data_IF_679054697441
#
_entry.id   IF_679054697441
#
_cell.length_a   1.000
_cell.length_b   1.000
_cell.length_c   1.000
_cell.angle_alpha   90.00
_cell.angle_beta   90.00
_cell.angle_gamma   90.00
#
_symmetry.space_group_name_H-M   'P 1'
#
loop_
_entity.id
_entity.type
_entity.pdbx_description
1 polymer ?
#
# COMPACT_ATOMS: atom_id res chain seq x y z
N UNK A 1 37.69 -33.07 6.44
CA UNK A 1 36.29 -33.50 5.54
C UNK A 1 35.64 -32.43 5.62
N UNK A 2 35.53 -31.57 4.13
CA UNK A 2 34.31 -30.87 4.02
C UNK A 2 32.73 -31.43 3.46
N UNK A 3 32.01 -31.35 4.39
CA UNK A 3 30.47 -31.42 4.24
C UNK A 3 30.32 -30.24 3.18
N UNK A 4 30.07 -30.27 1.89
CA UNK A 4 29.28 -29.09 1.19
C UNK A 4 27.91 -28.69 2.11
N UNK A 5 28.16 -27.68 1.98
CA UNK A 5 26.63 -27.37 2.81
C UNK A 5 25.59 -27.20 2.15
N UNK A 6 24.61 -27.66 2.06
CA UNK A 6 23.68 -28.12 0.99
C UNK A 6 23.15 -26.72 0.32
N UNK A 7 23.07 -26.46 -1.08
CA UNK A 7 22.79 -25.40 -1.89
C UNK A 7 21.20 -25.34 -1.66
N UNK A 8 20.84 -24.53 -1.02
CA UNK A 8 18.94 -24.62 -0.67
C UNK A 8 18.83 -24.26 -2.10
N UNK A 9 17.87 -25.04 -2.43
CA UNK A 9 16.95 -25.04 -4.40
C UNK A 9 15.80 -23.72 -3.92
N UNK A 10 15.90 -23.20 -4.96
CA UNK A 10 14.76 -21.68 -4.74
C UNK A 10 14.04 -23.11 -5.79
N UNK A 11 12.32 -22.83 -5.44
CA UNK A 11 11.10 -23.80 -6.29
C UNK A 11 10.48 -22.36 -6.50
N UNK A 12 10.35 -22.75 -7.99
CA UNK A 12 10.06 -21.69 -8.76
C UNK A 12 8.22 -21.68 -8.62
N UNK A 13 7.13 -22.17 -7.14
CA UNK A 13 6.00 -22.39 -7.53
C UNK A 13 5.93 -22.42 -6.18
N UNK A 14 7.36 -22.13 -5.40
CA UNK A 14 6.59 -22.14 -3.98
C UNK A 14 6.55 -20.31 -3.78
N UNK A 15 5.58 -20.54 -2.44
CA UNK A 15 5.19 -19.22 -1.73
C UNK A 15 6.04 -18.93 -0.27
N UNK A 16 6.94 -17.83 -0.22
CA UNK A 16 7.93 -17.57 0.82
C UNK A 16 7.61 -17.09 2.07
N UNK A 17 7.70 -17.13 3.27
CA UNK A 17 6.87 -16.83 4.49
C UNK A 17 7.89 -15.65 4.82
N UNK A 18 8.31 -14.55 4.45
CA UNK A 18 9.77 -13.62 5.25
C UNK A 18 8.83 -12.75 6.19
N UNK A 19 9.98 -13.32 7.03
CA UNK A 19 10.10 -12.89 8.80
C UNK A 19 9.97 -11.18 8.39
N UNK A 20 9.32 -10.18 8.60
CA UNK A 20 9.46 -8.68 8.69
C UNK A 20 9.08 -8.19 9.90
N UNK A 21 10.08 -6.88 10.88
CA UNK A 21 10.01 -6.76 11.88
C UNK A 21 8.53 -5.74 11.91
N UNK A 22 7.91 -6.37 12.95
CA UNK A 22 6.66 -5.42 12.98
C UNK A 22 6.79 -3.71 13.76
N UNK A 23 6.39 -3.02 12.58
CA UNK A 23 6.54 -1.00 12.61
C UNK A 23 7.44 -1.02 11.29
N UNK A 24 7.87 -1.90 10.91
CA UNK A 24 9.14 -1.58 10.11
C UNK A 24 9.09 -1.45 8.53
N UNK A 25 6.88 -1.59 8.50
CA UNK A 25 6.96 -1.14 6.92
C UNK A 25 6.97 0.63 7.23
N UNK A 26 6.33 0.70 8.75
CA UNK A 26 5.51 1.87 8.99
C UNK A 26 6.82 2.98 8.48
N UNK A 27 8.05 2.73 10.05
CA UNK A 27 9.42 3.40 9.69
C UNK A 27 10.12 3.51 8.55
N UNK A 28 10.47 2.04 7.38
CA UNK A 28 10.87 2.21 6.49
C UNK A 28 10.47 3.18 5.13
N UNK A 29 9.19 3.56 5.40
CA UNK A 29 8.56 4.21 4.14
C UNK A 29 8.98 6.02 4.47
N UNK A 30 9.23 5.95 5.64
CA UNK A 30 9.47 7.49 5.93
C UNK A 30 10.84 7.92 6.20
N UNK A 31 12.07 7.05 6.53
CA UNK A 31 13.46 7.02 6.16
C UNK A 31 13.98 7.87 4.42
N UNK A 32 14.53 8.98 4.72
CA UNK A 32 15.49 9.20 3.90
C UNK A 32 16.89 9.33 3.69
N UNK A 33 17.33 9.62 2.76
CA UNK A 33 18.76 10.24 2.38
C UNK A 33 18.39 12.03 1.11
N UNK A 34 19.32 12.60 1.75
CA UNK A 34 19.40 13.69 1.00
C UNK A 34 20.66 13.41 0.07
N UNK A 35 19.86 12.89 -1.54
CA UNK A 35 21.28 12.86 -2.24
C UNK A 35 21.70 14.54 -3.01
N UNK A 36 23.12 13.78 -3.63
CA UNK A 36 24.14 15.15 -4.30
C UNK A 36 23.51 16.19 -4.95
N UNK A 37 22.06 15.56 -5.60
CA UNK A 37 21.33 16.62 -6.56
C UNK A 37 20.25 17.79 -5.52
N UNK A 38 20.40 17.08 -4.14
CA UNK A 38 19.39 17.94 -3.34
C UNK A 38 17.79 17.03 -3.51
N UNK A 39 17.32 16.06 -4.41
CA UNK A 39 16.65 15.49 -3.84
C UNK A 39 16.44 14.14 -2.73
N UNK A 40 15.45 13.92 -1.95
CA UNK A 40 15.19 13.39 -1.07
C UNK A 40 14.81 12.11 -1.62
N UNK A 41 15.67 10.87 -1.62
CA UNK A 41 15.70 9.61 -1.98
C UNK A 41 15.14 8.75 -0.79
N UNK A 42 14.43 7.45 -0.72
CA UNK A 42 14.62 6.13 0.01
C UNK A 42 15.16 4.92 -0.50
N UNK A 43 16.72 4.96 -0.04
CA UNK A 43 17.48 3.95 -0.58
C UNK A 43 16.81 2.32 -0.07
N UNK A 44 16.90 3.40 1.58
CA UNK A 44 16.90 2.23 2.59
C UNK A 44 16.36 1.07 2.21
N UNK A 45 14.80 1.47 1.91
CA UNK A 45 13.59 0.00 1.98
C UNK A 45 14.25 -0.41 0.74
N UNK A 46 15.39 -0.36 -0.47
CA UNK A 46 16.13 -1.16 -0.90
C UNK A 46 16.45 -2.15 -0.20
N UNK A 47 17.37 -1.84 0.69
CA UNK A 47 18.84 -2.03 1.51
C UNK A 47 17.89 -3.27 2.64
N UNK A 48 16.99 -2.80 2.83
CA UNK A 48 16.19 -3.38 3.86
C UNK A 48 15.13 -4.44 3.64
N UNK A 49 14.58 -4.40 2.17
CA UNK A 49 13.69 -5.25 1.50
C UNK A 49 14.86 -6.84 1.63
N UNK A 50 16.16 -5.94 1.03
CA UNK A 50 17.22 -7.82 0.77
C UNK A 50 17.39 -8.06 1.72
N UNK A 51 17.75 -7.45 2.84
CA UNK A 51 17.87 -7.97 4.44
C UNK A 51 16.73 -8.97 4.67
N UNK A 52 15.85 -8.41 4.98
CA UNK A 52 14.98 -9.28 5.42
C UNK A 52 14.51 -10.41 4.18
N UNK A 53 14.73 -10.50 2.74
CA UNK A 53 14.82 -11.49 2.37
C UNK A 53 16.16 -13.01 2.43
N UNK A 54 17.36 -11.93 2.56
CA UNK A 54 18.43 -12.47 2.74
C UNK A 54 18.57 -13.44 4.26
N UNK A 55 17.89 -12.84 5.07
CA UNK A 55 17.25 -13.40 6.94
C UNK A 55 16.49 -14.50 6.96
N UNK A 56 15.59 -14.04 6.17
CA UNK A 56 14.44 -15.18 5.62
C UNK A 56 15.00 -16.44 5.09
N UNK A 57 16.14 -16.55 3.92
CA UNK A 57 16.97 -17.29 2.99
C UNK A 57 17.71 -18.45 3.98
N UNK A 58 18.37 -18.11 5.57
CA UNK A 58 18.99 -19.06 6.37
C UNK A 58 17.88 -18.79 7.53
N UNK A 59 18.34 -19.71 8.22
CA UNK A 59 17.78 -20.42 10.30
C UNK A 59 19.41 -19.78 11.01
N UNK A 60 20.47 -20.27 10.30
CA UNK A 60 21.10 -19.66 11.27
C UNK A 60 21.50 -18.16 11.97
N UNK A 61 20.94 -17.49 10.60
CA UNK A 61 21.43 -15.98 10.34
C UNK A 61 22.92 -15.97 9.87
N UNK A 62 23.52 -17.21 9.14
CA UNK A 62 24.91 -17.70 8.67
C UNK A 62 24.13 -18.05 7.14
N UNK A 63 25.00 -17.37 5.50
CA UNK A 63 24.82 -17.51 4.77
C UNK A 63 26.01 -18.23 4.06
N UNK A 64 26.57 -19.21 4.01
CA UNK A 64 28.16 -19.93 3.90
C UNK A 64 28.07 -19.77 2.42
N UNK A 65 29.54 -19.29 2.14
CA UNK A 65 30.34 -19.27 0.73
C UNK A 65 29.46 -19.25 -0.42
N UNK A 66 28.99 -17.34 -0.26
CA UNK A 66 27.75 -17.29 -0.76
C UNK A 66 28.24 -16.70 -2.29
N UNK A 67 29.37 -16.53 -2.61
CA UNK A 67 29.72 -16.75 -4.02
C UNK A 67 29.46 -18.09 -4.55
N UNK A 68 29.08 -19.35 -4.25
CA UNK A 68 28.87 -20.28 -4.84
C UNK A 68 27.31 -20.91 -4.91
N UNK A 69 26.63 -19.83 -4.32
CA UNK A 69 25.31 -19.23 -4.11
C UNK A 69 24.35 -18.51 -5.05
N UNK A 70 25.10 -17.85 -5.50
CA UNK A 70 25.38 -16.12 -6.62
C UNK A 70 24.23 -16.25 -6.65
N UNK A 71 23.63 -17.21 -7.55
CA UNK A 71 22.97 -17.28 -8.64
C UNK A 71 21.41 -17.61 -8.06
N UNK A 72 21.48 -18.78 -7.06
CA UNK A 72 20.42 -18.55 -6.27
C UNK A 72 19.57 -17.25 -5.61
N UNK A 73 20.80 -16.88 -4.77
CA UNK A 73 20.72 -15.58 -3.97
C UNK A 73 20.09 -14.60 -4.81
N UNK A 74 20.53 -14.02 -5.82
CA UNK A 74 20.07 -12.98 -7.18
C UNK A 74 18.95 -13.67 -7.60
N UNK A 75 18.41 -15.09 -8.10
CA UNK A 75 16.68 -15.56 -8.47
C UNK A 75 16.25 -15.07 -7.50
N UNK A 76 16.14 -15.31 -5.86
CA UNK A 76 15.57 -15.34 -4.95
C UNK A 76 15.15 -13.89 -4.43
N UNK A 77 16.32 -12.60 -4.61
CA UNK A 77 16.25 -11.40 -4.47
C UNK A 77 16.10 -10.67 -5.56
N UNK A 78 15.61 -11.50 -6.48
CA UNK A 78 15.51 -10.52 -8.06
C UNK A 78 15.90 -9.17 -8.09
N UNK A 79 17.51 -9.35 -8.71
CA UNK A 79 17.94 -8.48 -8.65
C UNK A 79 19.54 -8.58 -9.39
N UNK A 80 20.15 -7.86 -10.20
CA UNK A 80 21.74 -7.72 -11.18
C UNK A 80 22.57 -8.19 -9.39
N UNK A 81 23.44 -8.82 -10.15
CA UNK A 81 25.04 -9.11 -9.41
C UNK A 81 25.61 -7.51 -9.30
N UNK A 82 25.52 -6.48 -10.08
CA UNK A 82 25.88 -5.32 -9.77
C UNK A 82 24.99 -5.03 -8.67
N UNK A 83 23.63 -4.78 -8.64
CA UNK A 83 22.96 -4.08 -7.39
C UNK A 83 22.91 -5.02 -6.28
N UNK A 84 23.26 -6.44 -6.00
CA UNK A 84 23.13 -7.40 -4.89
C UNK A 84 25.25 -6.66 -4.40
N UNK A 85 25.70 -6.12 -5.19
CA UNK A 85 27.21 -6.39 -4.62
C UNK A 85 26.73 -4.59 -3.76
N UNK A 86 26.43 -3.62 -4.64
CA UNK A 86 25.94 -2.38 -3.92
C UNK A 86 24.81 -2.39 -2.65
N UNK A 87 24.08 -3.18 -3.03
CA UNK A 87 23.39 -3.51 -1.48
C UNK A 87 23.82 -4.06 -0.30
N UNK A 88 24.72 -5.50 -0.65
CA UNK A 88 25.22 -5.86 0.33
C UNK A 88 26.67 -4.82 0.85
N UNK A 89 27.14 -4.27 0.28
CA UNK A 89 27.92 -2.78 0.72
C UNK A 89 27.44 -1.91 1.65
N UNK A 90 25.94 -1.50 0.89
CA UNK A 90 25.16 -0.88 2.24
C UNK A 90 24.54 -1.37 3.12
N UNK A 91 24.43 -2.60 3.33
CA UNK A 91 24.16 -3.37 4.26
C UNK A 91 24.97 -3.67 5.33
N UNK A 92 26.25 -3.36 4.78
CA UNK A 92 27.37 -3.73 5.96
C UNK A 92 27.62 -2.24 6.58
N UNK A 93 27.65 -1.24 6.01
CA UNK A 93 27.42 0.25 6.41
C UNK A 93 26.86 0.16 7.76
N UNK A 94 25.55 -0.02 7.20
CA UNK A 94 24.28 -0.26 8.15
C UNK A 94 24.65 -0.93 9.38
N UNK A 95 25.56 -2.24 9.12
CA UNK A 95 25.82 -2.82 10.53
C UNK A 95 24.46 -3.88 10.53
N UNK A 96 23.89 -4.41 9.47
CA UNK A 96 23.28 -5.26 9.04
C UNK A 96 23.80 -6.90 9.02
N UNK A 97 24.95 -6.64 8.77
CA UNK A 97 25.62 -7.74 7.90
C UNK A 97 27.41 -7.37 7.79
N UNK A 98 28.16 -8.70 8.62
CA UNK A 98 29.39 -8.80 8.30
C UNK A 98 29.80 -10.01 7.14
N UNK A 99 30.76 -9.68 6.61
CA UNK A 99 31.25 -9.99 5.33
C UNK A 99 32.60 -10.64 5.94
N UNK A 100 32.86 -11.96 5.73
CA UNK A 100 33.99 -12.36 5.73
C UNK A 100 34.73 -12.59 4.73
N UNK A 101 35.24 -11.78 4.10
CA UNK A 101 35.74 -12.12 2.68
C UNK A 101 36.56 -12.99 2.47
N UNK A 102 38.16 -12.50 3.11
CA UNK A 102 39.03 -13.35 3.76
C UNK A 102 39.58 -14.58 4.11
N UNK A 103 38.93 -15.21 5.06
CA UNK A 103 38.46 -16.19 5.69
C UNK A 103 37.73 -17.05 4.82
N UNK A 104 36.38 -16.95 4.86
CA UNK A 104 35.29 -17.84 4.60
C UNK A 104 34.57 -17.78 3.65
N UNK A 105 34.22 -16.40 3.10
CA UNK A 105 33.15 -15.97 2.07
C UNK A 105 31.64 -16.31 2.35
N UNK A 106 31.54 -16.42 3.69
CA UNK A 106 30.38 -16.36 4.50
C UNK A 106 30.23 -14.44 4.39
N UNK A 107 28.28 -14.76 4.84
CA UNK A 107 27.86 -13.61 5.29
C UNK A 107 27.33 -13.75 6.58
N UNK A 108 26.91 -13.16 7.27
CA UNK A 108 26.55 -13.00 8.75
C UNK A 108 25.86 -12.04 8.76
N UNK A 109 24.83 -12.08 9.15
CA UNK A 109 23.34 -11.07 9.38
C UNK A 109 22.98 -11.27 10.86
N UNK A 110 23.09 -9.87 11.07
CA UNK A 110 22.61 -9.74 12.66
C UNK A 110 21.20 -9.84 12.54
N UNK A 111 20.52 -10.46 13.96
CA UNK A 111 19.78 -10.68 15.06
C UNK A 111 18.06 -9.67 14.48
N UNK A 112 17.47 -10.25 14.71
CA UNK A 112 16.17 -9.11 14.37
C UNK A 112 16.07 -8.45 15.40
N UNK A 113 16.57 -8.16 16.85
CA UNK A 113 16.45 -7.51 17.50
C UNK A 113 17.77 -6.28 17.26
N UNK A 114 18.52 -7.11 16.97
CA UNK A 114 19.71 -5.56 16.83
C UNK A 114 19.13 -5.14 15.69
N UNK A 115 18.96 -5.71 14.40
CA UNK A 115 17.99 -4.58 13.28
C UNK A 115 16.93 -4.08 13.89
N UNK A 116 16.43 -4.13 14.40
CA UNK A 116 15.33 -3.51 15.12
C UNK A 116 15.97 -2.25 15.69
N UNK A 117 17.31 -2.59 16.81
CA UNK A 117 17.38 -1.07 17.51
C UNK A 117 18.72 -0.08 16.42
N UNK A 118 19.21 -1.05 15.08
CA UNK A 118 19.77 -0.15 14.28
C UNK A 118 18.64 0.60 13.66
N UNK A 119 17.34 0.37 13.22
CA UNK A 119 15.84 0.87 12.74
C UNK A 119 15.60 2.05 13.34
N UNK A 120 15.72 1.86 15.26
CA UNK A 120 15.06 2.93 15.71
C UNK A 120 13.84 2.40 16.20
N UNK A 121 13.51 1.25 16.27
CA UNK A 121 12.22 0.83 16.47
C UNK A 121 12.11 -0.24 17.80
N UNK A 122 11.16 -0.04 18.52
CA UNK A 122 10.81 -1.16 19.95
C UNK A 122 10.84 -2.56 19.13
N UNK A 123 11.75 -3.65 19.37
CA UNK A 123 11.75 -4.71 19.35
C UNK A 123 10.23 -5.64 19.48
N UNK A 124 9.18 -5.62 19.01
CA UNK A 124 7.95 -6.26 19.26
C UNK A 124 7.62 -7.51 18.46
N UNK A 125 8.75 -8.33 18.40
CA UNK A 125 8.74 -9.07 17.70
C UNK A 125 8.54 -9.37 15.53
N UNK A 126 8.02 -9.99 15.29
CA UNK A 126 8.22 -10.28 13.52
C UNK A 126 7.12 -10.54 13.18
N UNK A 127 6.21 -10.41 12.03
CA UNK A 127 5.12 -10.95 11.13
C UNK A 127 5.70 -11.41 9.69
N UNK A 128 4.99 -12.19 9.92
CA UNK A 128 5.43 -13.25 8.24
C UNK A 128 4.58 -12.18 7.22
N UNK A 129 5.31 -11.76 5.75
CA UNK A 129 5.13 -11.56 4.93
C UNK A 129 5.55 -12.46 3.50
N UNK A 130 4.32 -13.01 3.05
CA UNK A 130 3.92 -13.72 2.03
C UNK A 130 4.91 -12.80 0.31
N UNK A 131 5.78 -13.94 0.13
CA UNK A 131 6.66 -13.59 -0.93
C UNK A 131 6.79 -14.15 -2.34
N UNK A 132 6.21 -14.34 -3.70
CA UNK A 132 6.49 -14.93 -4.74
C UNK A 132 7.10 -14.38 -5.78
N UNK A 133 8.86 -14.99 -5.16
CA UNK A 133 9.13 -13.86 -6.36
C UNK A 133 9.50 -14.10 -7.98
N UNK A 134 8.50 -15.49 -8.78
CA UNK A 134 8.65 -15.67 -10.04
C UNK A 134 7.53 -14.98 -10.47
N UNK A 135 5.92 -14.83 -9.55
CA UNK A 135 4.71 -14.56 -10.19
C UNK A 135 4.78 -13.21 -10.40
N UNK A 136 5.91 -12.59 -10.53
CA UNK A 136 6.13 -11.19 -10.78
C UNK A 136 7.25 -11.15 -12.12
N UNK A 137 6.44 -11.41 -13.44
CA UNK A 137 7.41 -12.03 -14.50
C UNK A 137 8.18 -10.27 -14.56
N UNK A 138 9.53 -10.27 -14.92
CA UNK A 138 10.21 -9.16 -15.60
C UNK A 138 10.50 -8.51 -14.49
N UNK A 139 9.82 -8.27 -13.70
CA UNK A 139 9.79 -7.17 -12.56
C UNK A 139 10.99 -7.60 -10.93
N UNK A 140 11.50 -6.22 -10.91
CA UNK A 140 12.75 -6.60 -9.74
C UNK A 140 12.49 -5.68 -8.59
N UNK A 141 13.22 -6.65 -7.28
CA UNK A 141 12.67 -5.55 -6.23
C UNK A 141 11.66 -5.77 -5.73
N UNK A 142 10.42 -6.82 -6.01
CA UNK A 142 9.18 -6.82 -5.58
C UNK A 142 8.88 -6.35 -4.32
N UNK A 143 9.60 -7.28 -3.13
CA UNK A 143 9.57 -7.49 -1.92
C UNK A 143 9.51 -5.63 -1.60
N UNK A 144 10.45 -4.63 -1.90
CA UNK A 144 10.02 -3.27 -1.34
C UNK A 144 8.99 -3.01 -1.65
N UNK A 145 7.91 -3.00 -2.49
CA UNK A 145 7.13 -2.56 -2.98
C UNK A 145 6.03 -3.15 -1.92
N UNK A 146 5.84 -4.69 -1.14
CA UNK A 146 4.71 -5.31 -0.99
C UNK A 146 5.28 -4.29 0.71
N UNK A 147 6.49 -4.39 0.86
CA UNK A 147 6.28 -3.49 2.14
C UNK A 147 5.74 -2.01 2.33
N UNK A 148 5.89 -1.58 0.96
CA UNK A 148 5.12 -0.16 0.90
C UNK A 148 3.61 -0.29 0.94
N UNK A 149 3.34 -1.21 0.36
CA UNK A 149 1.73 -2.09 0.50
C UNK A 149 1.17 -2.30 2.06
N UNK A 150 2.29 -2.95 2.90
CA UNK A 150 1.76 -3.43 4.31
C UNK A 150 2.04 -1.87 5.25
N UNK A 151 2.57 -1.02 5.02
CA UNK A 151 2.76 0.49 5.73
C UNK A 151 1.06 1.16 5.04
N UNK A 152 0.80 0.86 3.93
CA UNK A 152 -0.70 1.51 3.41
C UNK A 152 -1.56 0.78 3.92
N UNK A 153 -1.62 -0.57 4.51
CA UNK A 153 -2.62 -1.32 4.66
C UNK A 153 -2.60 -0.93 5.95
N UNK A 154 -1.55 -1.11 7.38
CA UNK A 154 -0.98 -0.34 8.37
C UNK A 154 -2.14 1.10 8.70
N UNK A 155 -1.76 1.56 7.64
CA UNK A 155 -2.15 3.46 7.81
C UNK A 155 -4.07 3.13 7.62
N UNK A 156 -4.18 2.62 6.53
CA UNK A 156 -6.06 2.35 6.43
C UNK A 156 -6.65 1.45 7.58
N UNK A 157 -5.88 0.49 8.11
CA UNK A 157 -6.74 -0.08 9.46
C UNK A 157 -6.37 1.29 10.59
N UNK A 158 -5.47 2.13 10.72
CA UNK A 158 -5.32 2.97 11.86
C UNK A 158 -6.66 4.11 11.75
N UNK A 159 -6.41 4.37 10.55
CA UNK A 159 -7.29 5.18 10.15
C UNK A 159 -8.31 5.08 10.17
N UNK A 160 -9.06 3.68 10.35
CA UNK A 160 -10.27 3.32 10.68
C UNK A 160 -10.87 2.88 11.68
N UNK A 161 -9.84 1.84 12.88
CA UNK A 161 -9.79 2.20 14.23
C UNK A 161 -9.97 3.82 14.84
N UNK A 162 -8.86 5.06 14.30
CA UNK A 162 -9.33 6.30 14.61
C UNK A 162 -10.82 6.99 14.37
N UNK A 163 -11.11 6.73 12.99
CA UNK A 163 -12.42 6.95 12.75
C UNK A 163 -13.75 6.16 13.88
N UNK A 164 -13.83 5.20 13.72
CA UNK A 164 -14.46 4.69 14.90
C UNK A 164 -14.24 5.18 16.66
N UNK A 165 -13.07 5.46 16.94
CA UNK A 165 -13.01 5.64 17.77
C UNK A 165 -13.92 7.43 18.39
N UNK A 166 -13.56 8.25 17.53
CA UNK A 166 -13.87 9.20 17.00
C UNK A 166 -15.55 8.92 17.31
N UNK A 167 -15.53 8.28 16.71
CA UNK A 167 -17.71 7.88 16.42
C UNK A 167 -17.73 7.69 17.92
N UNK A 168 -17.24 6.75 18.90
CA UNK A 168 -17.41 6.40 20.03
C UNK A 168 -17.22 7.45 21.40
N UNK A 169 -16.85 8.38 21.09
CA UNK A 169 -16.30 8.99 21.87
C UNK A 169 -16.90 10.18 21.68
N UNK A 170 -17.31 10.82 20.50
CA UNK A 170 -18.77 11.93 20.80
C UNK A 170 -19.90 11.55 20.76
N UNK A 171 -20.49 10.67 22.01
CA UNK A 171 -21.65 10.07 21.69
C UNK A 171 -22.86 11.45 22.55
N UNK A 172 -22.58 12.29 22.59
CA UNK A 172 -23.03 13.81 23.19
C UNK A 172 -23.57 14.74 22.40
N UNK A 173 -23.95 14.52 21.19
CA UNK A 173 -24.88 15.48 20.30
C UNK A 173 -24.57 15.32 18.57
N UNK A 174 -23.96 15.56 17.73
CA UNK A 174 -23.93 15.14 16.31
C UNK A 174 -23.73 13.77 15.89
N UNK A 175 -23.31 12.81 16.69
CA UNK A 175 -22.90 11.23 16.28
C UNK A 175 -24.58 10.72 16.82
N UNK A 176 -25.71 10.82 17.58
CA UNK A 176 -26.88 10.35 17.56
C UNK A 176 -27.95 11.16 16.43
N UNK A 177 -27.68 12.30 15.66
CA UNK A 177 -28.40 12.60 14.61
C UNK A 177 -27.73 12.04 13.14
N UNK A 178 -26.60 11.71 13.50
CA UNK A 178 -25.68 11.09 12.42
C UNK A 178 -26.07 9.34 12.34
N UNK A 179 -26.51 8.83 13.78
CA UNK A 179 -26.76 7.08 13.61
C UNK A 179 -28.55 7.57 13.76
N UNK A 180 -29.06 8.37 13.69
CA UNK A 180 -30.89 8.30 12.84
C UNK A 180 -31.04 8.50 11.43
N UNK A 181 -29.57 9.25 10.72
CA UNK A 181 -29.62 9.72 9.29
C UNK A 181 -29.28 7.90 8.84
N UNK A 182 -28.27 7.16 9.45
CA UNK A 182 -27.58 5.73 9.09
C UNK A 182 -28.97 4.78 9.44
N UNK A 183 -29.97 5.03 10.14
CA UNK A 183 -31.20 4.50 10.55
C UNK A 183 -32.15 4.32 9.98
N UNK A 184 -32.49 5.07 9.16
CA UNK A 184 -33.56 5.89 7.87
C UNK A 184 -32.70 5.13 6.88
N UNK A 185 -31.62 4.99 6.57
CA UNK A 185 -31.01 4.12 5.39
C UNK A 185 -31.24 2.94 5.54
N UNK A 186 -31.62 2.06 7.05
CA UNK A 186 -31.63 0.91 7.18
C UNK A 186 -30.61 -0.43 7.73
N UNK A 187 -29.87 0.85 8.46
CA UNK A 187 -28.96 0.26 9.07
C UNK A 187 -29.31 0.26 10.80
N UNK A 188 -29.28 -1.26 11.22
CA UNK A 188 -29.06 -1.30 12.41
C UNK A 188 -27.98 -1.64 13.19
N UNK A 189 -27.85 -1.21 14.63
CA UNK A 189 -26.99 -1.04 15.35
C UNK A 189 -26.10 -2.27 15.36
N UNK A 190 -26.57 -3.68 15.07
CA UNK A 190 -25.81 -4.54 14.86
C UNK A 190 -24.83 -4.54 13.83
N UNK A 191 -25.38 -4.06 12.42
CA UNK A 191 -24.57 -3.60 11.68
C UNK A 191 -23.43 -2.74 11.61
N UNK A 192 -23.28 -1.86 12.84
CA UNK A 192 -22.01 -0.60 13.23
C UNK A 192 -21.50 -0.97 14.04
N UNK A 193 -21.70 -2.91 14.34
CA UNK A 193 -20.39 -3.02 15.55
C UNK A 193 -18.62 -3.02 15.45
N UNK A 194 -18.70 -2.88 14.16
CA UNK A 194 -17.04 -3.19 13.76
C UNK A 194 -17.11 -1.82 12.88
N UNK A 195 -15.88 -1.00 12.91
CA UNK A 195 -15.09 -0.03 12.40
C UNK A 195 -15.45 -0.08 10.76
N UNK A 196 -15.02 -1.50 10.35
CA UNK A 196 -15.44 -1.60 8.82
C UNK A 196 -16.71 -1.38 8.11
N UNK A 197 -18.03 -1.87 9.16
CA UNK A 197 -18.71 -1.66 8.86
C UNK A 197 -19.45 -0.46 8.84
N UNK A 198 -19.08 0.24 10.25
CA UNK A 198 -19.70 1.68 10.40
C UNK A 198 -18.99 2.01 9.56
N UNK A 199 -17.61 2.59 9.07
CA UNK A 199 -16.99 3.55 7.51
C UNK A 199 -17.60 2.97 6.39
N UNK A 200 -18.19 1.97 5.76
CA UNK A 200 -18.95 1.40 4.81
C UNK A 200 -20.35 2.11 4.83
N UNK A 201 -21.07 2.08 5.78
CA UNK A 201 -22.41 2.57 6.30
C UNK A 201 -22.36 4.07 6.14
N UNK A 202 -21.23 5.05 6.81
CA UNK A 202 -20.77 6.05 6.79
C UNK A 202 -20.29 6.70 5.36
N UNK A 203 -19.48 6.03 4.40
CA UNK A 203 -19.25 6.18 3.15
C UNK A 203 -20.64 6.12 2.10
N UNK A 204 -21.08 5.02 2.39
CA UNK A 204 -22.45 5.04 1.71
C UNK A 204 -23.23 6.82 2.00
N UNK A 205 -23.34 6.78 3.12
CA UNK A 205 -24.59 7.81 3.45
C UNK A 205 -23.84 9.20 2.99
N UNK A 206 -22.77 9.69 3.45
CA UNK A 206 -22.13 11.10 2.52
C UNK A 206 -21.96 10.58 0.95
N UNK A 207 -22.09 9.31 0.32
CA UNK A 207 -21.98 9.52 -1.07
C UNK A 207 -23.39 9.88 -1.36
N UNK A 208 -24.53 9.47 -0.93
CA UNK A 208 -25.99 9.43 -1.14
C UNK A 208 -26.22 11.03 -0.82
N UNK A 209 -25.56 12.02 0.49
CA UNK A 209 -25.67 12.78 0.77
C UNK A 209 -25.55 13.77 -0.71
N UNK A 210 -24.32 13.91 -0.71
CA UNK A 210 -23.83 14.32 -1.53
C UNK A 210 -24.77 14.61 -2.96
N UNK A 211 -24.85 13.39 -3.14
CA UNK A 211 -25.40 13.31 -4.86
C UNK A 211 -26.67 14.18 -4.97
N UNK A 212 -27.51 13.71 -3.78
CA UNK A 212 -29.30 14.22 -3.99
C UNK A 212 -29.04 15.62 -3.36
N UNK A 213 -27.97 16.13 -2.73
CA UNK A 213 -27.88 17.17 -1.79
C UNK A 213 -27.30 18.60 -2.27
N UNK A 214 -26.22 17.58 -3.46
CA UNK A 214 -25.48 18.76 -3.52
C UNK A 214 -24.35 19.32 -3.08
N UNK A 215 -24.47 19.11 -1.75
CA UNK A 215 -23.50 20.06 -0.48
C UNK A 215 -22.98 18.83 0.57
N UNK A 216 -22.22 19.66 1.24
CA UNK A 216 -22.16 18.60 1.89
C UNK A 216 -22.71 18.92 3.56
N UNK A 217 -23.89 18.26 4.15
CA UNK A 217 -24.72 18.35 5.26
C UNK A 217 -23.36 18.11 6.42
N UNK A 218 -23.47 19.43 7.06
CA UNK A 218 -22.51 19.31 8.53
C UNK A 218 -22.87 18.02 9.71
N UNK A 219 -23.78 17.08 9.26
CA UNK A 219 -23.98 16.27 10.31
C UNK A 219 -23.23 15.14 9.63
N UNK A 220 -23.63 14.56 8.26
CA UNK A 220 -23.20 13.31 7.20
C UNK A 220 -21.52 13.62 7.00
N UNK A 221 -21.10 14.65 7.06
CA UNK A 221 -19.82 14.73 6.98
C UNK A 221 -18.96 15.15 8.23
N UNK A 222 -20.10 15.41 9.22
CA UNK A 222 -18.54 15.31 10.86
C UNK A 222 -17.49 14.39 10.95
N UNK A 223 -17.55 13.46 10.25
CA UNK A 223 -16.92 12.20 10.10
C UNK A 223 -16.35 11.88 8.73
N UNK A 224 -14.88 11.92 8.71
CA UNK A 224 -14.63 11.43 7.05
C UNK A 224 -14.51 10.09 7.17
N UNK A 225 -15.12 9.67 5.95
CA UNK A 225 -15.34 8.04 5.74
C UNK A 225 -14.29 7.75 5.02
N UNK A 226 -13.59 8.69 3.85
CA UNK A 226 -12.72 7.91 3.22
C UNK A 226 -10.85 8.03 4.12
N UNK A 227 -11.11 6.64 5.09
CA UNK A 227 -9.90 6.14 5.49
C UNK A 227 -8.81 6.20 4.30
N UNK A 228 -8.53 6.67 2.77
CA UNK A 228 -7.79 6.53 2.01
C UNK A 228 -6.57 7.76 1.96
N UNK A 229 -5.54 7.89 1.97
CA UNK A 229 -5.03 8.90 1.55
C UNK A 229 -4.83 9.61 0.01
N UNK A 230 -5.05 10.88 -0.13
CA UNK A 230 -4.53 11.58 -0.76
C UNK A 230 -3.63 11.34 -1.70
N UNK A 231 -3.31 11.57 -3.06
CA UNK A 231 -1.96 11.40 -3.74
C UNK A 231 -0.86 12.81 -3.20
N UNK A 232 -1.17 13.87 -2.62
CA UNK A 232 -0.42 15.03 -1.95
C UNK A 232 -0.35 14.16 -0.81
N UNK A 233 -1.14 13.82 0.37
CA UNK A 233 -0.72 13.08 1.43
C UNK A 233 0.39 11.65 1.41
N UNK A 234 -0.26 11.24 0.18
CA UNK A 234 1.05 10.07 0.19
C UNK A 234 2.50 10.47 -0.22
N UNK A 235 2.61 11.54 -1.33
CA UNK A 235 3.92 12.08 -1.69
C UNK A 235 4.36 12.52 -0.68
N UNK A 236 4.10 13.41 0.41
CA UNK A 236 4.25 13.80 1.39
C UNK A 236 4.95 12.96 2.68
N UNK A 237 4.23 12.13 2.69
CA UNK A 237 4.40 10.62 3.95
C UNK A 237 5.82 10.08 3.11
N UNK A 238 5.55 9.51 1.95
CA UNK A 238 6.50 8.49 1.87
C UNK A 238 8.00 9.38 1.08
N UNK A 239 7.40 11.03 1.34
CA UNK A 239 8.52 11.67 0.91
C UNK A 239 8.89 11.40 -0.69
N UNK A 240 7.93 11.45 -1.61
CA UNK A 240 8.17 11.89 -2.80
C UNK A 240 8.28 13.31 -2.96
N UNK A 241 8.96 13.75 -4.12
CA UNK A 241 8.89 15.16 -4.43
C UNK A 241 7.64 15.64 -5.01
N UNK A 242 6.88 14.58 -5.45
CA UNK A 242 5.81 15.57 -6.34
C UNK A 242 4.78 14.39 -6.01
N UNK A 243 3.47 14.44 -6.26
CA UNK A 243 2.09 13.28 -6.56
C UNK A 243 1.87 12.73 -7.92
N UNK A 244 3.22 13.16 -8.47
CA UNK A 244 3.72 11.74 -9.70
C UNK A 244 4.46 10.62 -9.21
N UNK A 245 5.25 11.08 -8.16
CA UNK A 245 5.54 9.78 -7.50
C UNK A 245 4.74 8.68 -7.06
N UNK A 246 3.86 9.32 -6.16
CA UNK A 246 3.02 8.73 -5.41
C UNK A 246 2.10 7.75 -6.76
N UNK A 247 1.48 9.11 -7.70
CA UNK A 247 0.79 7.98 -8.50
C UNK A 247 1.71 7.07 -9.45
N UNK A 248 2.79 7.22 -9.84
CA UNK A 248 3.87 5.73 -9.65
C UNK A 248 4.06 4.90 -9.48
N UNK A 249 3.95 4.96 -7.72
CA UNK A 249 3.53 3.77 -7.09
C UNK A 249 1.94 2.82 -6.42
N UNK A 250 0.72 3.94 -6.98
CA UNK A 250 0.12 3.30 -7.24
C UNK A 250 -0.21 2.18 -8.65
N UNK A 251 0.46 2.99 -9.82
CA UNK A 251 0.23 2.35 -11.02
C UNK A 251 1.51 0.96 -10.94
N UNK A 252 2.56 1.39 -10.17
CA UNK A 252 3.31 0.02 -10.33
C UNK A 252 2.59 -1.34 -9.10
N UNK A 253 1.66 -0.63 -7.53
CA UNK A 253 1.10 -1.66 -7.55
C UNK A 253 -0.13 -2.06 -7.89
N UNK A 254 -1.07 -1.58 -8.66
CA UNK A 254 -2.09 -2.40 -9.90
C UNK A 254 -1.12 -3.29 -10.70
N UNK A 255 0.13 -2.89 -11.61
CA UNK A 255 0.63 -3.39 -12.62
C UNK A 255 1.35 -4.52 -12.01
N UNK A 256 1.70 -4.78 -11.08
CA UNK A 256 1.96 -6.12 -9.97
C UNK A 256 1.22 -7.09 -9.68
N UNK A 257 -0.23 -6.55 -9.60
CA UNK A 257 -1.45 -7.06 -8.65
C UNK A 257 -1.83 -7.07 -7.11
N UNK A 258 -0.15 -6.60 -6.84
CA UNK A 258 -0.09 -6.17 -4.82
C UNK A 258 -1.54 -5.27 -4.85
N UNK A 259 -1.72 -4.49 -5.17
CA UNK A 259 -3.05 -3.71 -5.06
C UNK A 259 -4.18 -3.40 -6.37
N UNK A 260 -5.49 -3.42 -5.53
CA UNK A 260 -6.89 -3.00 -6.85
C UNK A 260 -6.98 -1.77 -6.24
N UNK A 261 -6.87 -0.53 -7.04
CA UNK A 261 -7.00 0.88 -7.23
C UNK A 261 -8.58 1.04 -7.80
N UNK A 262 -9.51 1.66 -7.34
CA UNK A 262 -10.39 2.00 -7.53
C UNK A 262 -10.64 3.60 -7.63
N UNK A 263 -11.04 4.47 -8.57
CA UNK A 263 -10.83 6.11 -8.41
C UNK A 263 -12.96 6.53 -8.36
N UNK A 264 -13.00 7.04 -7.58
CA UNK A 264 -14.40 7.00 -7.26
C UNK A 264 -14.52 8.54 -7.16
N UNK A 265 -15.45 9.32 -8.07
CA UNK A 265 -16.29 10.38 -8.51
C UNK A 265 -17.21 10.38 -8.42
N UNK A 266 -17.94 10.98 -7.31
CA UNK A 266 -19.36 11.23 -7.08
C UNK A 266 -19.64 12.42 -7.80
N UNK A 267 -20.90 12.15 -8.80
CA UNK A 267 -21.27 14.05 -9.30
C UNK A 267 -23.08 13.88 -8.51
N UNK A 268 -22.85 15.11 -8.39
CA UNK A 268 -24.48 16.00 -7.69
C UNK A 268 -25.54 16.02 -8.90
N UNK A 269 -26.78 14.89 -8.06
CA UNK A 269 -27.69 15.55 -9.27
C UNK A 269 -28.32 16.40 -9.55
N UNK A 270 -28.16 17.64 -8.50
CA UNK A 270 -28.18 18.72 -8.73
C UNK A 270 -28.39 19.44 -10.31
N UNK A 271 -28.85 19.14 -11.23
CA UNK A 271 -28.73 19.24 -12.68
C UNK A 271 -29.92 19.90 -13.33
N UNK A 272 -29.92 20.42 -13.98
CA UNK A 272 -31.45 21.38 -15.29
C UNK A 272 -30.35 20.35 -16.53
N UNK A 273 -32.24 19.52 -16.80
CA UNK A 273 -31.67 19.43 -18.12
C UNK A 273 -31.65 20.74 -19.30
N UNK A 274 -30.81 20.93 -20.18
CA UNK A 274 -30.31 21.21 -21.40
C UNK A 274 -30.80 21.21 -22.54
N UNK A 275 -31.15 21.76 -23.62
CA UNK A 275 -31.68 21.56 -25.05
C UNK A 275 -30.42 22.88 -25.91
N UNK A 276 -29.87 22.32 -26.70
CA UNK A 276 -29.36 23.29 -27.65
C UNK A 276 -29.34 22.81 -29.30
N UNK A 277 -29.39 23.39 -30.13
CA UNK A 277 -29.42 23.50 -31.65
C UNK A 277 -28.10 23.36 -31.88
N UNK A 278 -27.89 22.57 -32.83
CA UNK A 278 -26.35 22.82 -33.60
C UNK A 278 -26.66 23.45 -34.94
N UNK A 279 -25.48 23.68 -35.59
CA UNK A 279 -25.71 24.46 -36.80
C UNK A 279 -26.03 23.94 -38.03
N UNK A 280 -26.76 22.61 -37.66
CA UNK A 280 -27.70 22.13 -38.71
C UNK A 280 -29.21 21.96 -38.17
N UNK A 281 -29.09 22.25 -37.25
CA UNK A 281 -31.43 22.93 -37.00
C UNK A 281 -31.03 21.42 -36.28
N UNK A 282 -30.26 20.49 -35.80
CA UNK A 282 -30.68 19.44 -34.57
C UNK A 282 -30.40 19.78 -33.13
N UNK A 283 -31.23 19.21 -32.60
CA UNK A 283 -32.12 19.58 -30.89
C UNK A 283 -31.67 18.69 -30.30
N UNK A 284 -30.07 18.95 -29.52
CA UNK A 284 -29.31 17.90 -28.92
C UNK A 284 -29.65 18.11 -27.50
N UNK A 285 -29.80 17.07 -26.38
CA UNK A 285 -30.13 17.37 -25.02
C UNK A 285 -28.80 17.13 -24.41
N UNK A 286 -28.93 17.62 -23.38
CA UNK A 286 -27.74 17.37 -22.22
C UNK A 286 -28.22 17.98 -20.81
N UNK A 287 -27.11 17.89 -20.08
CA UNK A 287 -27.48 18.57 -18.72
C UNK A 287 -26.24 19.77 -18.33
N UNK A 288 -27.02 20.77 -17.03
CA UNK A 288 -26.26 21.86 -16.84
C UNK A 288 -26.34 21.67 -15.34
N UNK A 289 -25.62 21.82 -14.56
CA UNK A 289 -25.49 21.89 -13.07
C UNK A 289 -25.60 23.64 -12.72
N UNK A 290 -26.72 23.16 -11.67
CA UNK A 290 -27.81 24.48 -11.24
C UNK A 290 -26.83 25.39 -10.92
N UNK A 291 -27.16 26.54 -11.00
CA UNK A 291 -25.84 27.57 -10.10
C UNK A 291 -25.83 27.66 -8.68
N UNK A 292 -26.88 27.35 -7.99
CA UNK A 292 -26.93 26.90 -6.68
C UNK A 292 -26.43 25.51 -6.17
N UNK A 293 -25.76 24.55 -6.88
CA UNK A 293 -24.88 23.19 -6.78
C UNK A 293 -23.63 24.15 -6.01
N UNK A 294 -23.49 23.29 -4.57
CA UNK A 294 -22.26 24.02 -4.35
C UNK A 294 -20.91 23.25 -4.63
N UNK A 295 -21.65 22.03 -4.86
CA UNK A 295 -20.26 21.15 -5.48
C UNK A 295 -20.98 20.47 -6.47
N UNK A 296 -20.22 20.33 -7.68
CA UNK A 296 -20.96 19.49 -8.97
C UNK A 296 -20.40 18.40 -8.92
N UNK A 297 -19.15 18.24 -8.25
CA UNK A 297 -18.48 16.79 -8.06
C UNK A 297 -17.73 16.57 -6.92
N UNK A 298 -17.51 15.38 -6.41
CA UNK A 298 -16.74 14.99 -5.26
C UNK A 298 -15.85 14.05 -5.67
N UNK A 299 -14.99 14.30 -5.51
CA UNK A 299 -13.49 13.34 -5.83
C UNK A 299 -13.31 13.05 -4.47
N UNK A 300 -13.42 11.29 -4.14
CA UNK A 300 -12.77 10.62 -3.87
C UNK A 300 -10.83 10.36 -3.51
N UNK A 301 -10.68 9.91 -1.98
CA UNK A 301 -9.37 9.63 -2.66
C UNK A 301 -9.11 8.15 -3.80
N UNK A 302 -8.17 7.79 -3.89
CA UNK A 302 -8.41 6.26 -4.89
C UNK A 302 -8.60 5.42 -3.67
N UNK A 303 -9.27 4.82 -3.59
CA UNK A 303 -9.66 3.33 -3.14
C UNK A 303 -8.44 2.15 -3.03
N UNK A 304 -7.87 2.02 -2.76
CA UNK A 304 -6.25 1.00 -2.97
C UNK A 304 -7.22 -0.29 -1.47
N UNK A 305 -6.88 -1.44 -2.38
CA UNK A 305 -6.98 -2.41 -1.59
C UNK A 305 -6.18 -3.60 -2.07
N UNK A 306 -5.35 -3.52 -0.77
CA UNK A 306 -4.27 -4.33 -1.00
C UNK A 306 -4.75 -5.91 -0.75
N UNK A 307 -3.89 -6.67 -2.20
CA UNK A 307 -3.85 -8.22 -2.48
C UNK A 307 -2.33 -8.40 -2.72
N UNK A 308 -1.64 -8.86 -1.54
CA UNK A 308 -0.31 -9.41 -1.41
C UNK A 308 -0.08 -10.92 -2.01
N UNK A 309 -1.36 -11.14 -2.34
CA UNK A 309 -1.53 -12.47 -3.41
C UNK A 309 -2.04 -12.14 -4.76
N UNK A 310 -1.61 -12.63 -5.51
CA UNK A 310 -1.58 -12.39 -7.07
C UNK A 310 -3.23 -13.06 -7.35
N UNK A 311 -4.56 -12.34 -7.45
CA UNK A 311 -5.32 -13.59 -7.97
C UNK A 311 -4.84 -13.85 -9.78
N UNK A 312 -4.61 -14.83 -9.87
CA UNK A 312 -4.20 -15.41 -11.15
C UNK A 312 -5.51 -14.03 -11.82
N UNK A 313 -4.69 -13.94 -12.62
CA UNK A 313 -5.67 -13.11 -14.47
C UNK A 313 -6.02 -14.23 -14.67
N UNK A 314 -7.73 -14.39 -14.06
CA UNK A 314 -8.46 -14.79 -15.37
C UNK A 314 -8.53 -13.83 -16.19
N UNK A 315 -8.59 -14.32 -17.39
CA UNK A 315 -8.19 -13.70 -18.44
C UNK A 315 -9.20 -12.64 -18.85
N UNK A 316 -9.40 -11.45 -19.65
CA UNK A 316 -9.51 -9.90 -19.49
C UNK A 316 -10.58 -10.97 -20.86
N UNK A 317 -10.54 -11.86 -21.28
CA UNK A 317 -11.38 -12.75 -22.46
C UNK A 317 -12.67 -12.88 -22.74
N UNK A 318 -13.61 -13.15 -21.21
CA UNK A 318 -14.87 -13.56 -20.93
C UNK A 318 -15.04 -12.28 -20.84
N UNK A 319 -15.21 -11.20 -20.09
CA UNK A 319 -15.29 -9.47 -19.93
C UNK A 319 -16.01 -8.89 -21.53
N UNK A 320 -15.14 -9.17 -22.57
CA UNK A 320 -15.44 -8.77 -23.83
C UNK A 320 -16.76 -9.80 -24.36
N UNK A 321 -17.00 -11.15 -24.05
CA UNK A 321 -18.18 -12.15 -24.18
C UNK A 321 -19.28 -11.58 -23.97
N UNK A 322 -19.51 -10.68 -23.17
CA UNK A 322 -20.72 -10.13 -22.17
C UNK A 322 -20.88 -8.99 -22.26
N UNK A 323 -20.39 -8.36 -23.07
CA UNK A 323 -20.75 -6.72 -23.81
C UNK A 323 -21.33 -6.15 -25.00
#
# INVERSE_FOLDING_TARGET
MSTAAPILSINSKKEYAVPVLIGAADHLVTLREESAKGYMINPHLRYWATWFLLKSFTTSGVIQQWNKQKRTLLDYLRISDCTFRSQLNALQRLNLITEDYKKTGNITLCSYKEAAQIMGISYKGTTAVQYKPFDYENERQVFRYILVAQEVQSNQDNQLQELYRKFQKNLSGNATELLNELRQLGYTDDKLKTAKQFQQALLRLQKIVFRDKSGLTAVAFSLRADVNRSVTTWARQHGYQSGQGASYIKKKFRKLGIAVIEQHCINSNDKSRLYWVDKSGNKHEGYKWNKTAQRTAWRLCDQVSIQITPTKKEDDETRKKAA
#
